data_IF_527182436207
#
_entry.id   IF_527182436207
#
_cell.length_a   1.000
_cell.length_b   1.000
_cell.length_c   1.000
_cell.angle_alpha   90.00
_cell.angle_beta   90.00
_cell.angle_gamma   90.00
#
_symmetry.space_group_name_H-M   'P 1'
#
loop_
_entity.id
_entity.type
_entity.pdbx_description
1 polymer ?
#
# COMPACT_ATOMS: atom_id res chain seq x y z
N UNK A 1 -7.80 23.38 1.46
CA UNK A 1 -9.03 21.76 1.16
C UNK A 1 -9.51 21.58 2.79
N UNK A 2 -10.42 20.81 2.95
CA UNK A 2 -10.75 20.33 4.52
C UNK A 2 -10.74 19.35 4.13
N UNK A 3 -10.60 18.54 4.92
CA UNK A 3 -10.72 17.28 6.37
C UNK A 3 -11.55 15.91 4.82
N UNK A 4 -12.90 16.75 4.63
CA UNK A 4 -13.61 15.75 4.08
C UNK A 4 -12.98 15.15 2.72
N UNK A 5 -12.84 16.37 2.05
CA UNK A 5 -12.28 16.32 0.22
C UNK A 5 -11.04 15.59 0.07
N UNK A 6 -9.83 15.70 1.68
CA UNK A 6 -8.87 15.11 1.25
C UNK A 6 -8.66 13.51 1.49
N UNK A 7 -9.78 13.29 2.53
CA UNK A 7 -10.34 11.47 2.73
C UNK A 7 -10.69 11.11 1.49
N UNK A 8 -11.61 11.13 0.81
CA UNK A 8 -12.39 11.50 -0.50
C UNK A 8 -11.36 11.45 -1.45
N UNK A 9 -10.27 12.27 -1.45
CA UNK A 9 -9.14 12.22 -2.63
C UNK A 9 -8.39 11.19 -2.14
N UNK A 10 -7.77 10.41 -1.44
CA UNK A 10 -7.08 9.44 -0.54
C UNK A 10 -7.77 8.01 -1.02
N UNK A 11 -9.02 7.83 -0.77
CA UNK A 11 -9.34 6.89 -1.60
C UNK A 11 -9.53 6.47 -2.58
N UNK A 12 -9.75 7.26 -3.49
CA UNK A 12 -10.12 7.21 -5.24
C UNK A 12 -8.63 7.46 -5.73
N UNK A 13 -7.60 7.67 -4.70
CA UNK A 13 -6.19 7.82 -5.35
C UNK A 13 -5.64 6.26 -5.60
N UNK A 14 -6.07 5.56 -4.28
CA UNK A 14 -5.36 4.71 -3.57
C UNK A 14 -6.43 2.97 -4.72
N UNK A 15 -7.66 3.52 -5.10
CA UNK A 15 -8.49 2.95 -6.03
C UNK A 15 -7.96 2.51 -7.43
N UNK A 16 -7.49 4.25 -7.91
CA UNK A 16 -6.93 4.38 -9.11
C UNK A 16 -5.49 3.40 -9.47
N UNK A 17 -4.44 3.56 -7.94
CA UNK A 17 -3.33 2.46 -7.99
C UNK A 17 -3.77 1.33 -7.98
N UNK A 18 -4.33 0.78 -7.22
CA UNK A 18 -4.92 -0.73 -7.41
C UNK A 18 -5.75 -1.13 -8.57
N UNK A 19 -6.30 -0.18 -9.17
CA UNK A 19 -6.74 -0.69 -10.60
C UNK A 19 -5.52 -0.60 -11.72
N UNK A 20 -4.57 -0.23 -11.66
CA UNK A 20 -3.52 0.05 -12.79
C UNK A 20 -2.73 -1.80 -12.84
N UNK A 21 -2.93 -2.43 -11.94
CA UNK A 21 -2.75 -4.08 -11.69
C UNK A 21 -3.17 -4.63 -11.01
N UNK A 22 -3.64 -6.39 -10.87
CA UNK A 22 -4.41 -6.76 -10.79
C UNK A 22 -2.99 -7.32 -9.58
N UNK A 23 -1.92 -6.98 -9.62
CA UNK A 23 -0.70 -7.39 -8.43
C UNK A 23 0.46 -6.16 -8.06
N UNK A 24 0.62 -6.37 -7.00
CA UNK A 24 1.26 -5.34 -6.76
C UNK A 24 2.75 -5.69 -6.56
N UNK A 25 3.52 -5.89 -7.05
CA UNK A 25 5.34 -6.36 -6.89
C UNK A 25 5.44 -5.83 -5.36
N UNK A 26 6.18 -6.56 -4.44
CA UNK A 26 6.75 -6.37 -2.84
C UNK A 26 7.67 -6.48 -3.16
N UNK A 27 9.09 -4.99 -3.13
CA UNK A 27 9.80 -5.53 -3.95
C UNK A 27 10.85 -5.38 -2.13
N UNK A 28 12.16 -6.27 -2.28
CA UNK A 28 13.15 -5.53 -1.16
C UNK A 28 14.63 -5.86 -1.95
N UNK A 29 14.84 -4.75 -1.94
CA UNK A 29 16.39 -4.47 -2.85
C UNK A 29 17.90 -4.38 -1.82
N UNK A 30 19.06 -5.17 -1.84
CA UNK A 30 19.57 -5.25 -1.21
C UNK A 30 21.24 -4.87 -1.79
N UNK A 31 21.18 -4.09 -3.40
CA UNK A 31 22.03 -3.84 -4.16
C UNK A 31 21.28 -2.27 -4.80
N UNK A 32 22.20 -0.97 -4.60
CA UNK A 32 21.09 0.25 -6.13
C UNK A 32 21.26 -0.50 -7.27
N UNK A 33 22.36 -0.95 -7.82
CA UNK A 33 22.74 -1.44 -9.13
C UNK A 33 21.45 -2.38 -9.47
N UNK A 34 20.69 -3.11 -8.60
CA UNK A 34 19.73 -3.93 -9.32
C UNK A 34 18.66 -3.68 -9.67
N UNK A 35 18.06 -2.45 -8.66
CA UNK A 35 17.12 -1.25 -8.45
C UNK A 35 16.24 -1.05 -9.83
N UNK A 36 17.07 -0.25 -10.71
CA UNK A 36 16.21 0.07 -12.35
C UNK A 36 16.40 -0.89 -13.39
N UNK A 37 17.16 -1.90 -13.25
CA UNK A 37 16.84 -3.75 -14.27
C UNK A 37 15.71 -3.71 -13.64
N UNK A 38 15.28 -4.37 -12.15
CA UNK A 38 14.44 -4.90 -12.10
C UNK A 38 13.16 -3.78 -12.29
N UNK A 39 13.03 -2.40 -11.60
CA UNK A 39 11.95 -1.58 -11.90
C UNK A 39 11.53 -1.55 -13.30
N UNK A 40 12.38 -1.32 -14.15
CA UNK A 40 11.98 -1.45 -15.82
C UNK A 40 11.70 -2.59 -16.04
N UNK A 41 12.11 -3.58 -15.64
CA UNK A 41 11.33 -5.24 -16.20
C UNK A 41 10.24 -5.17 -15.72
N UNK A 42 9.40 -5.17 -14.51
CA UNK A 42 7.94 -4.83 -13.56
C UNK A 42 7.34 -4.27 -14.77
N UNK A 43 7.92 -2.82 -14.99
CA UNK A 43 7.06 -1.70 -15.92
C UNK A 43 6.82 -2.15 -17.59
N UNK A 44 7.58 -2.56 -17.84
CA UNK A 44 7.68 -3.46 -19.27
C UNK A 44 6.84 -4.60 -19.18
N UNK A 45 6.62 -5.27 -18.03
CA UNK A 45 6.22 -6.47 -18.16
C UNK A 45 4.56 -6.01 -17.66
N UNK A 46 4.24 -5.56 -17.72
CA UNK A 46 2.73 -4.51 -17.05
C UNK A 46 1.98 -4.36 -15.93
N UNK A 47 3.29 -4.32 -14.97
CA UNK A 47 2.67 -4.13 -13.40
C UNK A 47 3.64 -2.64 -12.87
N UNK A 48 2.72 -1.37 -13.46
CA UNK A 48 3.80 -0.41 -13.69
C UNK A 48 3.46 0.20 -11.53
N UNK A 49 2.40 -0.78 -11.00
CA UNK A 49 2.61 -0.23 -9.77
C UNK A 49 3.59 -1.06 -8.63
N UNK A 50 4.72 -0.47 -8.15
CA UNK A 50 6.08 -0.93 -7.26
C UNK A 50 5.81 -0.55 -5.59
N UNK A 51 5.42 -1.65 -5.17
CA UNK A 51 5.63 -1.75 -3.25
C UNK A 51 7.33 -1.88 -2.74
N UNK A 52 8.13 -0.69 -2.86
CA UNK A 52 8.92 -0.96 -2.03
C UNK A 52 9.40 -0.79 -1.10
N UNK A 53 9.54 -2.14 -0.15
CA UNK A 53 9.68 -2.50 1.58
C UNK A 53 10.62 -1.52 2.30
N UNK A 54 10.48 -0.84 3.21
CA UNK A 54 11.36 -0.15 4.27
C UNK A 54 12.20 -1.32 4.85
N UNK A 55 12.88 -2.48 4.32
CA UNK A 55 13.42 -3.17 5.28
C UNK A 55 14.87 -2.92 5.01
N UNK A 56 15.71 -2.72 4.57
CA UNK A 56 17.06 -2.26 4.29
C UNK A 56 17.23 -0.79 3.81
N UNK A 57 18.88 -0.57 4.29
CA UNK A 57 19.22 0.85 4.46
C UNK A 57 18.81 1.68 3.31
N UNK A 58 18.92 0.52 1.87
CA UNK A 58 19.00 1.54 0.90
C UNK A 58 17.19 1.77 -0.02
N UNK A 59 16.30 1.66 0.98
CA UNK A 59 14.84 1.30 0.57
C UNK A 59 14.53 2.70 0.18
N UNK A 60 15.30 3.97 0.98
CA UNK A 60 14.07 5.16 0.42
C UNK A 60 15.40 5.34 -0.55
N UNK A 61 16.74 5.12 -0.96
CA UNK A 61 17.49 5.41 -1.93
C UNK A 61 17.12 5.17 -3.07
N UNK A 62 16.71 3.54 -3.26
CA UNK A 62 15.62 2.80 -4.42
C UNK A 62 14.42 3.56 -4.84
N UNK A 63 13.43 4.20 -3.46
CA UNK A 63 12.66 4.81 -4.03
C UNK A 63 12.63 5.91 -5.05
N UNK A 64 13.77 6.54 -4.50
CA UNK A 64 14.43 8.13 -5.01
C UNK A 64 14.94 7.48 -6.60
N UNK A 65 15.86 6.31 -6.72
CA UNK A 65 15.82 6.17 -8.15
C UNK A 65 14.43 6.18 -9.04
N UNK A 66 13.92 4.93 -8.63
CA UNK A 66 13.23 4.97 -9.27
C UNK A 66 11.87 5.86 -9.80
N UNK A 67 11.87 6.36 -8.91
CA UNK A 67 10.61 8.44 -9.15
C UNK A 67 11.86 9.07 -10.01
N UNK A 68 12.71 9.24 -9.91
CA UNK A 68 13.87 10.25 -10.87
C UNK A 68 14.05 9.75 -12.19
N UNK A 69 13.77 8.12 -12.31
CA UNK A 69 14.24 7.55 -13.60
C UNK A 69 13.34 6.95 -14.42
N UNK A 70 12.14 6.82 -13.86
CA UNK A 70 11.17 5.94 -14.51
C UNK A 70 9.47 6.37 -14.14
N UNK A 71 9.31 7.18 -14.64
CA UNK A 71 8.33 8.77 -14.70
C UNK A 71 6.89 7.35 -15.11
N UNK A 72 6.91 6.71 -15.69
CA UNK A 72 5.31 5.41 -15.97
C UNK A 72 5.36 4.41 -14.48
N UNK A 73 6.46 4.36 -13.54
CA UNK A 73 6.26 3.96 -12.32
C UNK A 73 5.66 4.65 -11.25
N UNK A 74 4.12 3.87 -10.70
CA UNK A 74 4.04 4.20 -9.67
C UNK A 74 4.66 3.51 -8.52
N UNK A 75 5.82 4.17 -8.26
CA UNK A 75 6.69 3.51 -7.16
C UNK A 75 6.07 4.08 -5.44
N UNK A 76 6.03 3.49 -4.19
CA UNK A 76 5.08 3.34 -3.12
C UNK A 76 6.32 2.70 -1.92
N UNK A 77 6.16 3.00 -0.82
CA UNK A 77 6.69 2.33 -0.04
C UNK A 77 5.80 1.72 1.17
N UNK A 78 6.31 0.56 0.94
CA UNK A 78 5.89 -1.01 1.96
C UNK A 78 6.51 -0.56 3.22
N UNK A 79 6.00 -1.32 4.04
CA UNK A 79 6.35 -1.94 5.40
C UNK A 79 6.84 -0.64 6.08
N UNK A 80 6.00 0.77 5.96
CA UNK A 80 5.97 1.83 6.59
C UNK A 80 5.55 1.37 8.06
N UNK A 81 6.14 2.12 9.37
CA UNK A 81 5.88 1.27 10.56
C UNK A 81 5.23 2.91 11.58
N UNK A 82 5.98 3.87 11.23
CA UNK A 82 5.73 4.92 12.07
C UNK A 82 5.73 6.45 11.12
N UNK A 83 5.08 7.81 11.48
CA UNK A 83 4.84 8.75 10.55
C UNK A 83 6.28 9.18 10.11
N UNK A 84 7.39 9.34 10.86
CA UNK A 84 8.45 9.53 10.40
C UNK A 84 9.41 8.64 9.17
N UNK A 85 8.98 7.34 8.81
CA UNK A 85 8.88 6.52 7.70
C UNK A 85 7.85 7.06 6.52
N UNK A 86 7.05 7.16 7.16
CA UNK A 86 6.27 8.21 5.98
C UNK A 86 6.68 9.11 5.45
N UNK A 87 6.92 10.18 6.26
CA UNK A 87 7.67 11.33 5.81
C UNK A 87 8.95 11.03 4.64
N UNK A 88 9.55 10.39 5.09
CA UNK A 88 10.82 9.99 4.89
C UNK A 88 10.39 9.60 3.33
N UNK A 89 9.64 8.15 3.50
CA UNK A 89 9.11 8.18 1.93
C UNK A 89 8.77 8.83 0.68
N UNK A 90 7.76 9.95 1.69
CA UNK A 90 7.30 10.85 0.30
C UNK A 90 8.47 11.83 0.18
N UNK A 91 9.12 12.10 0.89
CA UNK A 91 10.23 12.98 0.71
C UNK A 91 11.80 12.44 -0.59
N UNK A 92 11.35 10.85 -0.15
CA UNK A 92 11.98 10.10 -1.24
C UNK A 92 11.21 10.40 -2.85
N UNK A 93 9.93 10.39 -3.08
CA UNK A 93 9.17 10.45 -4.11
C UNK A 93 8.03 8.87 -4.01
N UNK A 94 7.95 8.81 -3.09
CA UNK A 94 6.96 7.73 -3.06
C UNK A 94 5.57 8.42 -3.08
N UNK A 95 4.66 7.61 -4.12
CA UNK A 95 3.51 7.93 -4.51
C UNK A 95 2.11 7.55 -4.04
N UNK A 96 2.58 6.70 -3.04
CA UNK A 96 1.56 5.95 -2.29
C UNK A 96 2.42 4.69 -1.03
N UNK A 97 1.64 5.08 0.36
CA UNK A 97 2.79 4.59 1.22
C UNK A 97 1.69 3.16 2.01
N UNK A 98 1.73 2.41 1.92
CA UNK A 98 1.64 0.74 2.45
C UNK A 98 1.90 0.53 3.88
N UNK A 99 1.28 -0.09 4.75
CA UNK A 99 1.85 -0.52 6.41
C UNK A 99 0.99 -1.98 6.34
N UNK A 100 1.86 -2.65 7.12
CA UNK A 100 1.57 -4.22 7.63
C UNK A 100 0.31 -4.18 8.85
N UNK A 101 0.31 -3.52 9.44
CA UNK A 101 -0.54 -3.07 10.16
C UNK A 101 -1.03 -1.53 11.11
N UNK A 102 -1.52 -0.89 11.51
CA UNK A 102 -1.66 0.28 11.35
C UNK A 102 -2.23 0.98 12.99
N UNK A 103 -1.78 1.87 13.41
CA UNK A 103 -1.24 2.68 14.79
C UNK A 103 -2.63 4.26 14.80
N UNK A 104 -3.20 4.41 15.64
CA UNK A 104 -4.07 5.23 15.93
C UNK A 104 -3.42 6.58 14.91
N UNK A 105 -1.87 6.92 15.50
CA UNK A 105 -1.29 7.77 15.30
C UNK A 105 -0.89 7.81 13.85
N UNK A 106 -0.36 7.24 13.11
CA UNK A 106 0.07 6.48 11.39
C UNK A 106 -1.39 6.97 10.84
N UNK A 107 -2.78 6.10 11.70
CA UNK A 107 -3.69 7.32 11.15
C UNK A 107 -4.13 8.43 10.50
N UNK A 108 -3.53 8.72 12.10
CA UNK A 108 -4.25 10.40 12.06
C UNK A 108 -3.27 10.87 11.06
N UNK A 109 -2.02 10.99 11.07
CA UNK A 109 -1.03 11.33 10.39
C UNK A 109 -1.06 11.59 9.10
N UNK A 110 -1.47 10.20 8.28
CA UNK A 110 -1.29 10.04 7.17
C UNK A 110 -3.19 10.94 6.35
N UNK A 111 -3.64 11.17 7.28
CA UNK A 111 -4.71 12.09 7.21
C UNK A 111 -4.34 13.59 7.19
N UNK A 112 -3.04 14.13 7.25
CA UNK A 112 -2.92 15.64 7.13
C UNK A 112 -1.92 15.43 5.79
N UNK A 113 -1.74 14.47 5.56
CA UNK A 113 -0.73 14.56 3.90
C UNK A 113 -1.28 14.08 2.48
N UNK A 114 -0.73 14.63 1.65
CA UNK A 114 -1.31 14.41 0.48
C UNK A 114 -0.39 12.90 -0.38
N UNK A 115 0.07 12.33 -0.09
CA UNK A 115 0.45 11.08 -0.29
C UNK A 115 -0.88 10.02 0.23
N UNK A 116 -1.50 8.82 -0.43
CA UNK A 116 -2.32 8.20 0.14
C UNK A 116 -2.10 6.99 0.95
N UNK A 117 -2.76 6.34 1.64
CA UNK A 117 -2.66 5.58 3.01
C UNK A 117 -3.08 4.27 2.42
N UNK A 118 -2.55 3.18 2.24
CA UNK A 118 -3.24 1.67 2.31
C UNK A 118 -2.73 1.32 3.57
N UNK A 119 -4.03 1.65 4.72
CA UNK A 119 -3.47 1.04 6.20
C UNK A 119 -3.78 -0.75 5.57
N UNK A 120 -2.62 -0.82 6.79
CA UNK A 120 -2.53 -2.86 7.46
C UNK A 120 -3.67 -3.33 8.46
N UNK A 121 -4.80 -3.96 7.75
CA UNK A 121 -5.59 -4.69 8.80
C UNK A 121 -5.21 -5.98 9.04
N UNK A 122 -5.78 -6.96 10.20
CA UNK A 122 -6.37 -8.35 10.30
C UNK A 122 -7.51 -8.45 10.91
N UNK A 123 -7.67 -7.46 11.60
CA UNK A 123 -9.16 -8.13 12.52
C UNK A 123 -10.16 -6.94 12.22
N UNK A 124 -11.61 -7.32 12.47
CA UNK A 124 -12.75 -6.72 12.07
C UNK A 124 -12.20 -5.38 12.81
N UNK A 125 -11.76 -5.37 14.97
CA UNK A 125 -11.70 -4.35 14.97
C UNK A 125 -10.90 -3.67 14.92
N UNK A 126 -9.65 -3.64 14.12
CA UNK A 126 -8.89 -2.73 13.51
C UNK A 126 -9.50 -2.31 12.32
N UNK A 127 -9.99 -3.20 11.44
CA UNK A 127 -10.74 -2.16 10.35
C UNK A 127 -11.96 -0.83 10.84
N UNK A 128 -12.30 -1.47 12.08
CA UNK A 128 -13.75 -0.54 12.53
C UNK A 128 -12.74 0.67 13.10
N UNK A 129 -11.66 0.52 13.71
CA UNK A 129 -11.03 1.86 14.17
C UNK A 129 -10.75 2.66 13.02
N UNK A 130 -10.08 1.79 11.82
CA UNK A 130 -9.48 3.07 10.69
C UNK A 130 -10.87 3.57 10.18
N UNK A 131 -11.95 2.72 9.80
CA UNK A 131 -13.03 3.03 9.40
C UNK A 131 -13.93 3.99 10.04
N UNK A 132 -14.02 4.32 11.65
CA UNK A 132 -14.22 5.52 12.01
C UNK A 132 -13.44 6.79 11.83
N UNK A 133 -11.90 6.87 11.20
CA UNK A 133 -10.90 7.57 10.89
C UNK A 133 -11.51 8.43 9.18
N UNK A 134 -12.15 7.23 8.40
CA UNK A 134 -12.70 7.76 7.21
C UNK A 134 -12.10 6.81 6.21
N UNK A 135 -10.98 5.62 6.77
CA UNK A 135 -10.42 5.00 5.95
C UNK A 135 -11.33 3.77 5.12
N UNK A 136 -11.51 3.50 3.96
CA UNK A 136 -12.07 2.32 3.33
C UNK A 136 -11.69 1.20 2.20
N UNK A 137 -9.94 1.55 2.57
CA UNK A 137 -8.99 0.89 1.43
C UNK A 137 -7.88 0.36 2.53
N UNK A 138 -7.86 -1.03 2.66
CA UNK A 138 -6.90 -1.57 3.56
C UNK A 138 -6.20 -2.97 2.95
N UNK A 139 -4.65 -2.94 3.27
CA UNK A 139 -3.98 -4.01 2.95
C UNK A 139 -4.48 -5.47 4.45
N UNK A 140 -4.96 -6.39 3.43
CA UNK A 140 -5.18 -7.29 4.79
C UNK A 140 -3.98 -8.26 4.74
N UNK A 141 -3.40 -7.95 5.66
CA UNK A 141 -2.28 -8.98 6.18
C UNK A 141 -1.61 -9.45 7.30
N UNK A 142 -1.13 -10.49 7.65
CA UNK A 142 -1.15 -11.63 6.80
C UNK A 142 -2.02 -12.38 6.02
N UNK A 143 -2.35 -12.18 4.62
CA UNK A 143 -3.51 -12.64 3.84
C UNK A 143 -3.95 -14.41 4.51
N UNK A 144 -3.59 -15.59 4.25
CA UNK A 144 -3.57 -16.64 4.79
C UNK A 144 -3.78 -17.27 5.82
N UNK A 145 -2.56 -16.94 6.67
CA UNK A 145 -2.73 -16.99 7.71
C UNK A 145 -3.91 -16.90 8.60
N UNK A 146 -4.41 -15.62 8.62
CA UNK A 146 -5.31 -14.49 8.79
C UNK A 146 -7.34 -15.09 8.36
N UNK A 147 -6.91 -16.16 7.36
CA UNK A 147 -8.64 -16.93 6.73
C UNK A 147 -8.47 -16.40 5.49
N UNK A 148 -7.94 -15.67 5.06
CA UNK A 148 -7.84 -15.18 3.61
C UNK A 148 -9.10 -14.98 2.88
N UNK A 149 -9.59 -15.62 1.70
CA UNK A 149 -11.10 -15.10 1.09
C UNK A 149 -12.43 -15.50 2.38
N UNK A 150 -11.90 -16.39 2.93
CA UNK A 150 -13.29 -16.09 3.77
C UNK A 150 -13.25 -15.27 4.94
N UNK A 151 -11.88 -14.74 4.92
CA UNK A 151 -11.93 -13.66 6.13
C UNK A 151 -13.02 -12.39 5.75
N UNK A 152 -12.02 -12.04 4.38
CA UNK A 152 -12.59 -11.08 3.59
C UNK A 152 -14.37 -11.12 3.18
N UNK A 153 -14.71 -12.32 2.47
CA UNK A 153 -16.06 -12.45 2.39
C UNK A 153 -16.63 -11.68 3.83
N UNK A 154 -16.54 -12.12 5.35
CA UNK A 154 -16.89 -12.23 6.53
C UNK A 154 -16.80 -10.50 7.20
N UNK A 155 -15.94 -9.83 6.42
CA UNK A 155 -15.58 -9.03 7.30
C UNK A 155 -16.48 -7.63 5.98
N UNK A 156 -16.79 -8.15 4.78
CA UNK A 156 -17.69 -6.84 3.51
C UNK A 156 -18.77 -7.78 3.77
N UNK A 157 -19.33 -8.08 4.36
CA UNK A 157 -20.53 -8.14 5.11
C UNK A 157 -21.49 -7.53 5.61
N UNK A 158 -21.13 -7.03 7.02
CA UNK A 158 -20.94 -6.12 8.03
C UNK A 158 -20.97 -4.63 7.00
N UNK A 159 -19.74 -4.50 6.77
CA UNK A 159 -19.05 -3.05 6.30
C UNK A 159 -19.05 -3.16 4.63
N UNK A 160 -20.04 -2.74 3.84
CA UNK A 160 -19.86 -3.29 2.56
C UNK A 160 -19.26 -2.25 1.81
N UNK A 161 -18.70 -1.02 2.34
CA UNK A 161 -18.11 0.15 1.57
C UNK A 161 -16.48 -0.21 1.95
N UNK A 162 -15.75 -1.71 1.54
CA UNK A 162 -14.47 -1.29 1.77
C UNK A 162 -14.00 -2.01 1.01
N UNK A 163 -12.53 -2.30 0.55
CA UNK A 163 -11.95 -2.53 -0.24
C UNK A 163 -10.79 -3.26 0.06
N UNK A 164 -10.30 -4.52 -0.04
CA UNK A 164 -9.00 -4.79 0.23
C UNK A 164 -7.94 -5.45 -0.71
N UNK A 165 -6.67 -5.00 -0.41
CA UNK A 165 -5.46 -5.33 -0.99
C UNK A 165 -4.66 -6.50 -0.32
N UNK A 166 -5.17 -7.62 -0.47
CA UNK A 166 -4.60 -9.50 0.45
C UNK A 166 -3.12 -9.08 0.14
N UNK A 167 -2.27 -9.10 0.95
CA UNK A 167 -1.04 -9.37 0.91
C UNK A 167 -0.56 -10.77 2.19
N UNK A 168 0.75 -11.73 1.60
CA UNK A 168 0.90 -12.73 2.24
C UNK A 168 0.52 -14.01 2.02
N UNK A 169 1.09 -14.63 1.45
CA UNK A 169 0.65 -16.41 0.81
C UNK A 169 -0.02 -16.36 -0.30
N UNK A 170 -0.18 -15.41 -1.23
CA UNK A 170 -0.89 -15.22 -2.07
C UNK A 170 -0.22 -15.97 -3.06
N UNK A 171 -0.74 -16.93 -4.20
CA UNK A 171 -0.32 -17.54 -5.42
C UNK A 171 -1.29 -17.65 -6.42
N UNK A 172 -0.77 -18.04 -7.71
CA UNK A 172 -1.17 -17.94 -8.82
C UNK A 172 -2.94 -18.50 -8.99
N UNK A 173 -3.08 -19.63 -8.06
CA UNK A 173 -4.10 -20.39 -8.19
C UNK A 173 -5.04 -19.81 -7.05
N UNK A 174 -4.65 -18.25 -6.75
CA UNK A 174 -6.09 -17.94 -5.26
C UNK A 174 -6.05 -16.71 -5.88
N UNK A 175 -6.00 -15.90 -7.20
CA UNK A 175 -6.14 -14.57 -7.27
C UNK A 175 -7.95 -14.45 -7.43
N UNK A 176 -8.66 -13.65 -6.33
CA UNK A 176 -10.33 -13.02 -6.22
C UNK A 176 -9.78 -11.82 -6.07
N UNK A 177 -10.29 -10.85 -7.02
CA UNK A 177 -10.52 -9.63 -6.85
C UNK A 177 -12.00 -9.62 -6.13
N UNK A 178 -12.36 -9.13 -4.73
CA UNK A 178 -13.40 -8.94 -4.32
C UNK A 178 -13.48 -7.49 -4.09
#
# INVERSE_FOLDING_TARGET
MNNETLKQQNITEIDRICSLSPVIPVLTFNSLDEVLPIAEALVKGGLPVLEVTLRTDIALEAIKLIADNLPDAQVGAGTVLNPEQYEAACEAGATFIVTPGSTTELLKHALTQQVPLLPGIQTISELMQAYALGYKRFKFFPAEVSGGVNALKAFAGPIGDVRFCPTGGIRLNQQQTI
#
